data_IF_374499743059
#
_entry.id   IF_374499743059
#
_cell.length_a   1.000
_cell.length_b   1.000
_cell.length_c   1.000
_cell.angle_alpha   90.00
_cell.angle_beta   90.00
_cell.angle_gamma   90.00
#
_symmetry.space_group_name_H-M   'P 1'
#
loop_
_entity.id
_entity.type
_entity.pdbx_description
1 polymer ?
#
# COMPACT_ATOMS: atom_id res chain seq x y z
N UNK A 1 27.92 59.01 -42.19
CA UNK A 1 26.01 59.09 -42.11
C UNK A 1 25.73 57.87 -43.02
N UNK A 2 24.62 56.95 -42.54
CA UNK A 2 24.04 56.32 -42.88
C UNK A 2 23.92 54.61 -42.31
N UNK A 3 23.01 54.39 -41.36
CA UNK A 3 23.23 53.39 -40.43
C UNK A 3 21.72 52.65 -40.54
N UNK A 4 21.69 51.47 -41.13
CA UNK A 4 20.48 50.84 -41.71
C UNK A 4 20.89 49.47 -41.85
N UNK A 5 20.46 48.12 -41.58
CA UNK A 5 19.43 47.63 -40.59
C UNK A 5 19.84 46.43 -40.26
N UNK A 6 20.01 46.03 -38.66
CA UNK A 6 20.19 44.84 -38.28
C UNK A 6 19.31 44.90 -37.04
N UNK A 7 18.35 43.74 -37.70
CA UNK A 7 16.87 43.35 -36.65
C UNK A 7 16.16 42.63 -37.62
N UNK A 8 17.55 41.39 -37.32
CA UNK A 8 16.32 39.93 -37.64
C UNK A 8 16.24 39.85 -36.12
N UNK A 9 14.79 40.10 -35.33
CA UNK A 9 14.08 39.44 -34.49
C UNK A 9 13.84 37.84 -34.52
N UNK A 10 14.66 37.47 -34.18
CA UNK A 10 14.42 35.91 -33.75
C UNK A 10 13.11 35.82 -33.06
N UNK A 11 11.90 35.99 -33.57
CA UNK A 11 10.64 35.95 -32.41
C UNK A 11 10.95 33.88 -32.60
N UNK A 12 11.88 33.28 -32.13
CA UNK A 12 11.64 32.11 -31.12
C UNK A 12 9.93 31.75 -30.82
N UNK A 13 9.28 30.92 -31.61
CA UNK A 13 7.85 30.96 -31.02
C UNK A 13 8.14 29.86 -30.01
N UNK A 14 7.17 30.73 -28.92
CA UNK A 14 7.47 29.71 -27.61
C UNK A 14 6.40 28.41 -27.61
N UNK A 15 5.72 27.97 -28.53
CA UNK A 15 5.54 26.91 -29.14
C UNK A 15 6.44 25.87 -29.48
N UNK A 16 7.62 26.12 -29.55
CA UNK A 16 8.32 25.34 -30.60
C UNK A 16 9.97 24.54 -28.91
N UNK A 17 9.34 24.76 -27.73
CA UNK A 17 9.96 24.36 -26.50
C UNK A 17 9.36 23.00 -26.54
N UNK A 18 10.44 22.17 -26.55
CA UNK A 18 10.30 20.42 -26.25
C UNK A 18 9.93 20.91 -24.60
N UNK A 19 9.59 19.20 -24.18
CA UNK A 19 9.15 18.82 -22.66
C UNK A 19 10.24 19.29 -21.77
N UNK A 20 9.74 20.06 -20.27
CA UNK A 20 10.43 20.42 -19.84
C UNK A 20 11.33 19.06 -18.77
N UNK A 21 12.32 18.97 -19.12
CA UNK A 21 13.22 17.61 -18.65
C UNK A 21 13.27 17.54 -17.42
N UNK A 22 13.66 19.11 -17.00
CA UNK A 22 14.61 18.94 -15.11
C UNK A 22 12.99 18.74 -14.42
N UNK A 23 11.67 19.55 -14.49
CA UNK A 23 10.01 19.21 -14.50
C UNK A 23 9.95 17.97 -14.22
N UNK A 24 9.98 17.44 -15.79
CA UNK A 24 9.26 15.57 -15.43
C UNK A 24 10.10 14.72 -14.87
N UNK A 25 11.85 15.02 -14.90
CA UNK A 25 12.35 13.61 -13.98
C UNK A 25 12.85 14.05 -12.67
N UNK A 26 12.18 15.53 -12.06
CA UNK A 26 11.03 15.90 -10.48
C UNK A 26 10.27 14.83 -10.30
N UNK A 27 8.85 14.89 -11.42
CA UNK A 27 7.33 14.13 -11.20
C UNK A 27 7.58 13.03 -11.24
N UNK A 28 9.00 12.42 -11.84
CA UNK A 28 9.06 10.76 -12.09
C UNK A 28 9.39 10.35 -10.67
N UNK A 29 10.24 10.99 -10.10
CA UNK A 29 11.08 10.40 -8.99
C UNK A 29 10.75 10.37 -8.02
N UNK A 30 9.59 11.49 -7.60
CA UNK A 30 8.35 11.85 -6.28
C UNK A 30 7.62 10.55 -6.73
N UNK A 31 7.09 10.53 -7.58
CA UNK A 31 5.97 9.39 -8.43
C UNK A 31 6.82 8.04 -8.11
N UNK A 32 7.51 7.94 -8.38
CA UNK A 32 8.33 6.75 -8.09
C UNK A 32 8.65 6.10 -6.61
N UNK A 33 9.17 7.21 -5.95
CA UNK A 33 8.84 7.20 -4.36
C UNK A 33 7.39 6.79 -3.77
N UNK A 34 6.69 7.30 -4.03
CA UNK A 34 5.06 6.81 -3.50
C UNK A 34 4.75 5.88 -4.39
N UNK A 35 5.34 5.23 -5.52
CA UNK A 35 4.88 3.67 -5.79
C UNK A 35 5.64 2.72 -5.29
N UNK A 36 7.02 3.26 -4.34
CA UNK A 36 7.96 2.06 -3.76
C UNK A 36 7.61 2.20 -2.01
N UNK A 37 6.67 3.27 -2.01
CA UNK A 37 5.84 3.34 -0.32
C UNK A 37 4.93 2.52 -0.51
N UNK A 38 4.17 2.25 -1.31
CA UNK A 38 2.67 1.86 -1.60
C UNK A 38 3.20 0.15 -1.63
N UNK A 39 4.46 0.03 -2.65
CA UNK A 39 4.69 -1.53 -2.75
C UNK A 39 5.09 -1.92 -1.19
N UNK A 40 6.16 -1.18 -0.10
CA UNK A 40 5.91 -1.81 1.26
C UNK A 40 4.65 -2.57 1.93
N UNK A 41 3.40 -1.61 1.98
CA UNK A 41 2.50 -1.66 2.54
C UNK A 41 1.64 -2.94 1.76
N UNK A 42 1.73 -3.25 0.64
CA UNK A 42 1.42 -3.98 0.21
C UNK A 42 1.55 -5.39 0.36
N UNK A 43 3.08 -5.38 0.40
CA UNK A 43 3.85 -6.62 1.07
C UNK A 43 3.99 -6.82 2.16
N UNK A 44 3.65 -6.14 3.39
CA UNK A 44 3.13 -6.30 4.64
C UNK A 44 1.50 -6.69 4.90
N UNK A 45 0.88 -6.72 3.97
CA UNK A 45 -0.40 -7.65 4.05
C UNK A 45 -0.25 -8.51 3.38
N UNK A 46 0.52 -9.13 2.55
CA UNK A 46 0.63 -10.41 1.91
C UNK A 46 1.26 -10.73 2.86
N UNK A 47 2.10 -10.11 3.72
CA UNK A 47 2.86 -11.82 5.04
C UNK A 47 2.02 -11.47 5.66
N UNK A 48 0.51 -10.73 6.08
CA UNK A 48 -0.68 -11.12 6.67
C UNK A 48 -1.37 -12.18 6.58
N UNK A 49 -0.78 -12.60 4.94
CA UNK A 49 -1.87 -13.56 4.02
C UNK A 49 -0.87 -14.45 4.00
N UNK A 50 0.25 -14.87 4.62
CA UNK A 50 1.04 -15.80 4.55
C UNK A 50 0.84 -16.10 6.26
N UNK A 51 0.88 -15.19 7.29
CA UNK A 51 0.48 -15.82 8.28
C UNK A 51 -0.40 -16.73 8.55
N UNK A 52 -1.81 -16.12 8.03
CA UNK A 52 -3.46 -17.07 7.66
C UNK A 52 -2.37 -18.43 7.52
N UNK A 53 -2.15 -18.98 6.89
CA UNK A 53 -1.66 -20.29 6.04
C UNK A 53 -1.04 -21.12 7.41
N UNK A 54 -0.53 -20.16 8.37
CA UNK A 54 0.22 -20.65 9.11
C UNK A 54 -0.91 -21.19 11.07
N UNK A 55 -2.07 -20.47 10.36
CA UNK A 55 -3.15 -21.15 11.52
C UNK A 55 -3.97 -22.68 11.36
N UNK A 56 -3.44 -23.06 12.87
CA UNK A 56 -3.10 -24.19 13.74
C UNK A 56 -2.35 -25.31 13.48
N UNK A 57 -1.06 -24.67 12.79
CA UNK A 57 0.31 -25.25 12.03
C UNK A 57 1.26 -25.49 13.32
N UNK A 58 2.14 -26.18 13.26
CA UNK A 58 3.92 -26.03 13.65
C UNK A 58 4.69 -26.68 12.66
N UNK A 59 5.95 -26.48 13.04
CA UNK A 59 7.28 -26.40 12.27
C UNK A 59 7.53 -28.43 12.33
N UNK A 60 7.55 -29.03 11.54
CA UNK A 60 8.31 -30.29 11.01
C UNK A 60 9.38 -30.60 10.46
N UNK A 61 10.09 -31.72 10.65
CA UNK A 61 11.55 -31.61 9.94
C UNK A 61 11.10 -32.06 8.55
N UNK A 62 10.49 -31.26 7.70
CA UNK A 62 9.99 -31.04 6.18
C UNK A 62 9.73 -29.79 5.93
N UNK A 63 9.86 -29.38 4.79
CA UNK A 63 9.22 -27.82 4.11
C UNK A 63 7.61 -28.10 4.52
N UNK A 64 6.85 -28.60 4.72
CA UNK A 64 5.55 -28.22 5.02
C UNK A 64 5.31 -28.38 6.37
N UNK A 65 4.13 -27.53 6.77
CA UNK A 65 3.61 -27.46 7.82
C UNK A 65 3.10 -29.17 8.87
N UNK A 66 2.75 -29.29 10.04
CA UNK A 66 1.99 -29.84 10.49
C UNK A 66 1.11 -29.49 11.36
N UNK A 67 0.11 -30.32 11.51
CA UNK A 67 -1.57 -29.66 12.42
C UNK A 67 -0.55 -29.65 14.17
N UNK A 68 -0.87 -28.07 14.59
CA UNK A 68 -1.35 -28.12 15.97
C UNK A 68 -2.47 -27.04 16.23
N UNK A 69 -3.35 -27.62 16.44
CA UNK A 69 -4.93 -26.67 16.47
C UNK A 69 -4.94 -26.34 17.64
N UNK A 70 -5.42 -24.63 17.79
CA UNK A 70 -6.06 -23.74 18.89
C UNK A 70 -5.04 -23.29 19.65
N UNK A 71 -3.93 -22.65 19.05
CA UNK A 71 -2.36 -22.12 19.62
C UNK A 71 -2.26 -21.25 18.84
N UNK A 72 -3.40 -20.52 18.28
CA UNK A 72 -2.67 -19.56 17.40
C UNK A 72 -2.67 -17.89 18.19
N UNK A 73 -2.20 -17.74 19.25
CA UNK A 73 -2.27 -16.82 19.92
C UNK A 73 -0.98 -15.79 19.77
N UNK A 74 0.25 -16.55 19.42
CA UNK A 74 1.46 -15.95 19.06
C UNK A 74 1.59 -15.46 17.45
N UNK A 75 0.92 -15.85 16.59
CA UNK A 75 0.78 -15.54 15.36
C UNK A 75 -0.17 -14.65 15.27
N UNK A 76 -1.44 -14.32 15.73
CA UNK A 76 -2.39 -12.90 15.69
C UNK A 76 -1.50 -11.93 16.31
N UNK A 77 -0.69 -12.35 17.21
CA UNK A 77 -0.20 -10.87 17.91
C UNK A 77 1.12 -10.32 17.03
N UNK A 78 1.63 -11.41 16.05
CA UNK A 78 2.56 -11.12 15.31
C UNK A 78 2.06 -10.15 13.66
N UNK A 79 0.41 -10.93 13.78
CA UNK A 79 -0.52 -9.87 12.50
C UNK A 79 -0.95 -8.76 13.33
N UNK A 80 -1.51 -8.46 14.46
CA UNK A 80 -1.40 -7.33 15.03
C UNK A 80 -0.48 -6.35 14.93
N UNK A 81 0.93 -6.64 15.15
CA UNK A 81 2.14 -5.65 15.33
C UNK A 81 2.13 -5.19 13.65
N UNK A 82 2.23 -6.16 12.71
CA UNK A 82 2.44 -6.03 11.30
C UNK A 82 1.06 -5.09 10.96
N UNK A 83 -0.16 -5.29 11.27
CA UNK A 83 -1.57 -3.88 11.08
C UNK A 83 -0.75 -2.66 11.57
N UNK A 84 -0.12 -2.89 12.90
CA UNK A 84 0.29 -1.41 13.50
C UNK A 84 1.38 -0.70 12.35
N UNK A 85 1.89 -1.45 11.85
CA UNK A 85 2.74 -0.89 11.19
C UNK A 85 3.09 -0.46 9.49
N UNK A 86 1.78 -1.32 9.26
CA UNK A 86 1.03 -0.74 7.82
C UNK A 86 -0.02 0.72 8.15
N UNK A 87 -0.41 0.52 9.19
CA UNK A 87 -0.78 2.26 9.45
C UNK A 87 0.08 3.45 9.50
N UNK A 88 1.13 2.84 10.17
CA UNK A 88 2.63 3.88 9.88
C UNK A 88 3.04 4.30 9.09
N UNK A 89 3.15 3.16 8.19
CA UNK A 89 3.54 3.04 6.59
C UNK A 89 2.46 3.90 5.74
N UNK A 90 1.66 3.67 5.59
CA UNK A 90 0.15 4.60 5.06
C UNK A 90 0.37 6.17 5.33
N UNK A 91 0.59 6.16 6.74
CA UNK A 91 0.55 7.56 7.38
C UNK A 91 2.02 8.20 7.02
N UNK A 92 2.88 7.80 6.44
CA UNK A 92 4.44 7.87 6.11
C UNK A 92 4.55 8.44 4.28
N UNK A 93 2.83 8.12 3.80
CA UNK A 93 3.70 8.19 2.53
C UNK A 93 3.57 9.48 2.23
N UNK A 94 4.27 10.06 1.47
CA UNK A 94 4.58 11.98 0.88
C UNK A 94 3.57 11.70 -0.47
N UNK A 95 2.67 12.16 -0.14
CA UNK A 95 1.88 12.79 -1.23
C UNK A 95 1.74 14.18 -1.39
N UNK A 96 1.79 14.50 -3.11
CA UNK A 96 1.38 16.21 -3.10
C UNK A 96 -0.03 16.70 -3.45
N UNK A 97 -1.24 15.51 -2.71
CA UNK A 97 -2.46 16.02 -2.88
C UNK A 97 -2.95 14.88 -3.88
N UNK A 98 -2.49 14.36 -5.29
CA UNK A 98 -3.26 13.75 -5.89
C UNK A 98 -4.11 12.42 -5.43
N UNK A 99 -2.67 11.82 -4.34
CA UNK A 99 -3.46 10.38 -3.91
C UNK A 99 -4.30 10.48 -2.38
N UNK A 100 -4.57 12.03 -2.24
CA UNK A 100 -5.17 11.99 -0.64
C UNK A 100 -5.95 10.99 -0.05
N UNK A 101 -7.03 11.36 -1.14
CA UNK A 101 -8.29 10.30 -1.07
C UNK A 101 -7.94 9.06 -0.65
N UNK A 102 -6.85 8.46 -1.55
CA UNK A 102 -6.87 7.07 -1.84
C UNK A 102 -5.63 6.95 -0.23
N UNK A 103 -5.01 7.46 -0.08
CA UNK A 103 -4.12 7.35 1.52
C UNK A 103 -5.26 7.71 2.64
N UNK A 104 -5.79 8.54 2.53
CA UNK A 104 -7.32 8.33 3.87
C UNK A 104 -7.53 7.25 3.82
N UNK A 105 -8.35 6.69 2.93
CA UNK A 105 -9.27 5.95 2.57
C UNK A 105 -8.56 4.14 3.00
N UNK A 106 -7.27 4.05 3.02
CA UNK A 106 -6.16 2.94 2.92
C UNK A 106 -5.85 2.75 4.32
N UNK A 107 -5.81 4.15 5.17
CA UNK A 107 -5.58 4.49 6.66
C UNK A 107 -6.39 4.25 6.92
N UNK A 108 -7.38 5.03 7.04
CA UNK A 108 -9.08 4.71 7.94
C UNK A 108 -9.38 3.23 7.90
N UNK A 109 -9.18 2.49 6.80
CA UNK A 109 -9.65 0.72 7.03
C UNK A 109 -8.01 0.04 7.86
N UNK A 110 -7.05 0.83 7.63
CA UNK A 110 -5.54 0.48 8.75
C UNK A 110 -5.79 0.09 10.23
N UNK A 111 -6.28 1.12 10.63
CA UNK A 111 -7.12 2.03 11.41
C UNK A 111 -8.58 1.01 12.24
N UNK A 112 -9.14 0.66 10.81
CA UNK A 112 -10.45 -0.14 11.48
C UNK A 112 -9.98 -1.81 11.80
N UNK A 113 -9.03 -2.44 11.08
CA UNK A 113 -8.53 -3.47 11.15
C UNK A 113 -7.86 -3.76 12.35
N UNK A 114 -7.00 -2.86 12.55
CA UNK A 114 -6.18 -3.05 13.96
C UNK A 114 -6.97 -2.94 15.24
N UNK A 115 -7.87 -1.98 14.75
CA UNK A 115 -9.09 -1.47 16.02
C UNK A 115 -9.79 -2.52 16.23
N UNK A 116 -10.69 -3.23 15.15
CA UNK A 116 -10.99 -4.78 15.46
C UNK A 116 -10.29 -6.16 15.98
N UNK A 117 -9.12 -6.09 15.88
CA UNK A 117 -8.35 -7.20 16.34
C UNK A 117 -7.83 -6.48 17.38
N UNK A 118 -8.24 -5.61 18.34
CA UNK A 118 -7.65 -5.00 19.51
C UNK A 118 -9.48 -4.97 20.49
N UNK A 119 -10.38 -5.01 19.78
CA UNK A 119 -11.56 -4.76 20.50
C UNK A 119 -12.06 -6.72 20.72
N UNK A 120 -11.45 -7.28 19.81
CA UNK A 120 -11.74 -8.85 19.81
C UNK A 120 -10.57 -9.42 20.83
N UNK A 121 -9.93 -8.98 21.98
CA UNK A 121 -8.76 -9.21 22.86
C UNK A 121 -9.22 -10.39 23.83
N UNK A 122 -10.47 -10.58 24.25
CA UNK A 122 -11.04 -11.61 24.76
C UNK A 122 -10.93 -13.00 24.11
N UNK A 123 -10.65 -12.91 22.51
CA UNK A 123 -10.94 -14.02 22.27
C UNK A 123 -9.14 -14.36 20.94
N UNK A 124 -9.00 -13.09 21.19
CA UNK A 124 -7.50 -13.34 20.15
C UNK A 124 -6.59 -12.84 21.14
N UNK A 125 -6.53 -12.37 22.28
CA UNK A 125 -5.39 -11.95 23.16
C UNK A 125 -5.16 -13.51 24.03
N UNK A 126 -4.94 -14.10 24.06
CA UNK A 126 -4.81 -15.55 24.64
C UNK A 126 -3.90 -16.60 23.55
N UNK A 127 -3.21 -16.98 24.65
CA UNK A 127 -2.46 -18.35 23.89
C UNK A 127 -3.48 -19.37 23.22
N UNK A 128 -4.05 -19.90 23.47
CA UNK A 128 -5.05 -20.86 23.24
C UNK A 128 -6.45 -20.26 22.09
N UNK A 129 -6.06 -19.29 20.95
CA UNK A 129 -7.23 -18.78 20.48
C UNK A 129 -7.07 -19.85 18.95
N UNK A 130 -8.45 -20.57 19.53
CA UNK A 130 -8.92 -21.12 18.36
C UNK A 130 -8.66 -20.92 16.54
N UNK A 131 -8.44 -22.34 15.97
CA UNK A 131 -8.20 -21.84 14.42
C UNK A 131 -9.20 -21.39 13.73
N UNK A 132 -10.76 -21.21 14.17
CA UNK A 132 -11.71 -20.63 14.10
C UNK A 132 -11.60 -19.24 14.24
N UNK A 133 -11.39 -18.91 15.54
CA UNK A 133 -10.80 -17.55 15.71
C UNK A 133 -10.08 -16.71 14.90
N UNK A 134 -8.85 -17.26 14.72
CA UNK A 134 -7.67 -17.20 14.02
C UNK A 134 -8.25 -16.12 12.63
N UNK A 135 -9.21 -17.68 12.45
CA UNK A 135 -9.14 -17.38 10.31
C UNK A 135 -10.84 -16.16 10.54
N UNK A 136 -11.34 -16.16 11.48
CA UNK A 136 -12.35 -14.95 11.86
C UNK A 136 -11.38 -13.57 11.45
N UNK A 137 -10.00 -13.28 12.34
CA UNK A 137 -9.16 -12.48 12.56
C UNK A 137 -8.52 -12.34 11.24
N UNK A 138 -7.98 -12.71 10.60
CA UNK A 138 -6.90 -12.76 9.30
C UNK A 138 -7.13 -13.57 7.97
N UNK A 139 -7.99 -14.38 8.21
CA UNK A 139 -8.30 -15.12 6.83
C UNK A 139 -9.55 -14.60 6.15
N UNK A 140 -9.12 -13.56 4.82
CA UNK A 140 -9.79 -12.67 4.32
C UNK A 140 -10.63 -13.86 3.55
N UNK A 141 -10.47 -14.66 2.86
CA UNK A 141 -11.32 -15.65 2.26
C UNK A 141 -12.32 -16.72 3.23
N UNK A 142 -12.12 -16.54 4.47
CA UNK A 142 -12.67 -17.51 5.47
C UNK A 142 -14.46 -17.13 5.83
N UNK A 143 -15.45 -17.95 5.42
CA UNK A 143 -16.97 -17.49 5.41
C UNK A 143 -17.25 -16.87 6.19
N UNK A 144 -16.69 -16.74 7.61
CA UNK A 144 -17.27 -16.45 8.94
C UNK A 144 -15.72 -14.93 9.04
N UNK A 145 -16.61 -13.81 9.22
CA UNK A 145 -15.36 -12.63 9.02
C UNK A 145 -15.79 -11.93 10.18
N UNK A 146 -16.05 -12.29 11.41
CA UNK A 146 -16.48 -11.33 12.32
C UNK A 146 -15.67 -10.63 13.48
N UNK A 147 -14.54 -10.87 13.55
CA UNK A 147 -13.12 -11.01 14.14
C UNK A 147 -12.13 -10.28 13.06
N UNK A 148 -11.99 -9.77 12.50
CA UNK A 148 -11.17 -9.06 11.20
C UNK A 148 -10.60 -9.02 10.17
N UNK A 149 -11.48 -9.91 9.69
CA UNK A 149 -10.90 -10.59 8.53
C UNK A 149 -12.00 -9.78 7.28
N UNK A 150 -13.03 -9.22 7.48
CA UNK A 150 -13.73 -8.40 6.60
C UNK A 150 -13.12 -6.81 6.65
N UNK A 151 -12.49 -6.78 7.75
CA UNK A 151 -11.66 -5.14 7.78
C UNK A 151 -10.41 -4.97 7.11
N UNK A 152 -9.74 -6.66 7.42
CA UNK A 152 -8.76 -6.78 6.54
C UNK A 152 -8.74 -7.08 5.01
N UNK A 153 -9.69 -8.03 4.25
CA UNK A 153 -10.49 -7.61 3.40
C UNK A 153 -10.20 -6.40 2.51
N UNK A 154 -11.15 -5.32 3.13
CA UNK A 154 -11.60 -3.73 2.89
C UNK A 154 -9.97 -3.05 2.85
N UNK A 155 -9.67 -3.20 3.51
CA UNK A 155 -7.91 -2.62 3.91
C UNK A 155 -7.14 -3.73 2.34
N UNK A 156 -7.15 -4.29 2.26
CA UNK A 156 -6.69 -4.99 0.77
C UNK A 156 -6.67 -4.64 -0.32
N UNK A 157 -8.29 -3.86 -0.64
CA UNK A 157 -8.98 -3.59 -1.52
C UNK A 157 -8.51 -1.58 -2.05
N UNK A 158 -8.23 -1.29 -0.48
CA UNK A 158 -8.12 0.39 -0.55
C UNK A 158 -6.82 0.14 -0.80
N UNK A 159 -5.69 -0.60 -0.32
CA UNK A 159 -4.44 -0.17 -0.56
C UNK A 159 -4.15 -0.60 -2.31
N UNK A 160 -5.08 -1.63 -2.25
CA UNK A 160 -4.72 -1.95 -4.49
C UNK A 160 -5.26 -0.94 -5.17
N UNK A 161 -6.14 0.10 -4.59
CA UNK A 161 -6.98 1.18 -5.49
C UNK A 161 -5.86 1.96 -5.28
N UNK A 162 -4.98 2.42 -3.98
CA UNK A 162 -4.04 3.80 -4.22
C UNK A 162 -2.86 3.15 -5.06
N UNK A 163 -2.33 1.93 -5.01
CA UNK A 163 -1.70 1.26 -5.61
C UNK A 163 -1.48 1.25 -7.59
N UNK A 164 -3.04 1.20 -7.68
CA UNK A 164 -3.63 1.39 -8.98
C UNK A 164 -3.09 3.12 -9.59
N UNK A 165 -3.59 3.97 -8.66
CA UNK A 165 -3.65 5.17 -8.52
C UNK A 165 -2.13 6.08 -8.58
N UNK A 166 -1.55 5.04 -7.75
CA UNK A 166 -0.03 5.62 -7.48
C UNK A 166 0.97 5.23 -9.11
N UNK A 167 0.62 3.99 -9.83
CA UNK A 167 0.83 3.31 -10.51
C UNK A 167 0.51 4.46 -11.94
N UNK A 168 -0.77 4.49 -12.05
CA UNK A 168 -1.53 5.11 -12.85
C UNK A 168 -0.75 7.29 -12.92
N UNK A 169 -0.59 7.85 -11.77
CA UNK A 169 0.52 8.75 -11.54
C UNK A 169 1.98 8.70 -12.40
N UNK A 170 2.86 7.41 -11.75
CA UNK A 170 3.98 7.27 -12.62
C UNK A 170 4.13 7.36 -13.75
N UNK A 171 2.97 6.52 -14.42
CA UNK A 171 2.96 6.16 -16.07
C UNK A 171 2.45 7.32 -16.70
N UNK A 172 1.71 8.52 -16.12
CA UNK A 172 1.41 9.50 -16.83
C UNK A 172 2.48 10.53 -17.00
N UNK A 173 3.69 10.37 -15.73
CA UNK A 173 4.97 11.06 -15.66
C UNK A 173 5.84 11.06 -16.67
N UNK A 174 6.15 9.32 -16.66
CA UNK A 174 6.67 8.92 -17.70
C UNK A 174 6.58 9.30 -19.13
N UNK A 175 4.62 9.45 -19.37
CA UNK A 175 4.36 9.95 -20.97
C UNK A 175 4.92 11.24 -21.42
N UNK A 176 5.08 12.10 -19.92
CA UNK A 176 5.07 13.51 -20.20
C UNK A 176 6.63 13.56 -21.34
N UNK A 177 7.78 12.68 -21.29
CA UNK A 177 8.71 12.64 -21.78
C UNK A 177 8.09 12.19 -23.36
N UNK A 178 7.75 12.07 -23.80
CA UNK A 178 7.47 11.10 -25.24
C UNK A 178 5.91 12.14 -25.87
N UNK A 179 5.34 13.02 -24.82
CA UNK A 179 4.20 13.42 -25.54
C UNK A 179 4.64 15.12 -25.81
N UNK A 180 3.71 16.03 -26.94
CA UNK A 180 3.44 17.37 -26.92
C UNK A 180 3.28 17.93 -25.64
N UNK A 181 4.22 19.36 -25.76
CA UNK A 181 3.66 19.81 -24.19
C UNK A 181 2.56 20.92 -25.24
#
# INVERSE_FOLDING_TARGET
SGKDGNTSANSADESVKGPNLTEISKKITESNAVVLAVKEVETLLTSIDELAKAIGKKIKNDVSLDNEADHNGSLISGAYLISTLITKKISAIKDSGELKAEIEKAKKCSEEFTAKLKGEHTDLGKEGVTDDNAKKAILKTNSDKTKGADELEKLFESVKNLSKAAKEMLTNSVKELTSPV
#
